data_IF_960845406486
#
_entry.id   IF_960845406486
#
_cell.length_a   1.000
_cell.length_b   1.000
_cell.length_c   1.000
_cell.angle_alpha   90.00
_cell.angle_beta   90.00
_cell.angle_gamma   90.00
#
_symmetry.space_group_name_H-M   'P 1'
#
loop_
_entity.id
_entity.type
_entity.pdbx_description
1 polymer ?
#
# COMPACT_ATOMS: atom_id res chain seq x y z
N UNK A 1 -28.24 2.14 -21.52
CA UNK A 1 -28.17 1.88 -20.13
C UNK A 1 -26.83 1.28 -19.38
N UNK A 2 -26.07 1.91 -18.74
CA UNK A 2 -24.68 1.73 -18.17
C UNK A 2 -24.65 0.77 -17.31
N UNK A 3 -23.69 -0.53 -17.73
CA UNK A 3 -23.70 -1.90 -16.78
C UNK A 3 -22.61 -1.42 -16.12
N UNK A 4 -22.29 -1.13 -15.03
CA UNK A 4 -21.91 -0.79 -13.89
C UNK A 4 -21.42 -1.91 -13.51
N UNK A 5 -19.62 -2.27 -14.28
CA UNK A 5 -19.31 -3.77 -14.05
C UNK A 5 -18.49 -3.32 -12.69
N UNK A 6 -18.94 -4.29 -11.74
CA UNK A 6 -18.68 -4.11 -9.88
C UNK A 6 -17.99 -4.99 -9.61
N UNK A 7 -16.92 -5.62 -11.12
CA UNK A 7 -15.76 -6.75 -10.87
C UNK A 7 -14.97 -6.58 -10.11
N UNK A 8 -14.59 -5.24 -10.04
CA UNK A 8 -13.42 -4.84 -8.72
C UNK A 8 -13.38 -3.72 -7.86
N UNK A 9 -14.76 -3.09 -7.48
CA UNK A 9 -15.45 -2.46 -6.20
C UNK A 9 -14.81 -2.91 -4.90
N UNK A 10 -14.29 -1.88 -4.27
CA UNK A 10 -13.63 -2.39 -2.97
C UNK A 10 -15.17 -1.61 -1.85
N UNK A 11 -15.30 -2.95 -1.36
CA UNK A 11 -16.40 -2.64 -0.07
C UNK A 11 -15.53 -2.50 0.98
N UNK A 12 -16.14 -1.38 2.06
CA UNK A 12 -15.55 -1.31 3.23
C UNK A 12 -16.52 -1.83 4.48
N UNK A 13 -16.01 -2.51 5.66
CA UNK A 13 -17.20 -2.37 6.52
C UNK A 13 -16.31 -1.74 7.90
N UNK A 14 -17.30 -1.83 8.86
CA UNK A 14 -17.28 -1.06 9.81
C UNK A 14 -16.67 -2.07 11.16
N UNK A 15 -15.42 -2.25 11.77
CA UNK A 15 -14.68 -2.74 12.67
C UNK A 15 -14.57 -2.14 13.47
N UNK A 16 -14.34 -2.10 14.97
CA UNK A 16 -13.67 -1.79 16.39
C UNK A 16 -12.47 -2.32 16.61
N UNK A 17 -11.68 -1.40 16.64
CA UNK A 17 -9.87 -2.25 17.16
C UNK A 17 -10.31 -1.87 18.35
N UNK A 18 -10.40 -3.29 19.02
CA UNK A 18 -10.32 -3.15 20.66
C UNK A 18 -9.41 -3.45 21.06
N UNK A 19 -9.28 -3.00 22.56
CA UNK A 19 -7.84 -2.16 23.39
C UNK A 19 -7.72 -3.77 23.86
N UNK A 20 -6.21 -4.31 24.04
CA UNK A 20 -5.75 -5.79 24.63
C UNK A 20 -6.16 -5.93 25.85
N UNK A 21 -7.08 -6.30 25.87
CA UNK A 21 -7.88 -6.33 27.23
C UNK A 21 -7.03 -7.73 28.30
N UNK A 22 -6.05 -8.22 27.48
CA UNK A 22 -5.46 -8.80 28.77
C UNK A 22 -3.85 -8.53 28.31
N UNK A 23 -3.30 -8.21 29.73
CA UNK A 23 -1.61 -8.22 30.61
C UNK A 23 -0.39 -7.46 30.16
N UNK A 24 -0.37 -6.54 30.74
CA UNK A 24 0.60 -5.74 31.06
C UNK A 24 1.60 -4.62 30.07
N UNK A 25 0.51 -3.67 29.70
CA UNK A 25 0.78 -2.57 28.80
C UNK A 25 1.22 -1.57 29.68
N UNK A 26 2.42 -0.87 29.79
CA UNK A 26 2.78 0.31 30.20
C UNK A 26 2.09 1.34 30.28
N UNK A 27 1.58 2.65 31.13
CA UNK A 27 1.19 3.67 31.10
C UNK A 27 1.13 3.94 29.71
N UNK A 28 1.86 4.28 28.85
CA UNK A 28 1.97 4.56 28.15
C UNK A 28 1.72 4.30 26.55
N UNK A 29 1.66 3.21 26.83
CA UNK A 29 1.08 1.65 25.48
C UNK A 29 -0.06 2.14 25.82
N UNK A 30 -1.22 2.27 27.01
CA UNK A 30 -2.36 1.96 27.28
C UNK A 30 -2.93 3.25 26.44
N UNK A 31 -2.00 4.55 26.68
CA UNK A 31 -2.40 6.29 26.07
C UNK A 31 -2.34 5.55 24.69
N UNK A 32 -1.49 4.88 23.96
CA UNK A 32 -1.02 4.97 22.51
C UNK A 32 -2.69 4.12 21.89
N UNK A 33 -2.33 3.27 22.83
CA UNK A 33 -3.55 2.31 22.27
C UNK A 33 -5.08 2.58 22.20
N UNK A 34 -5.64 3.53 23.57
CA UNK A 34 -6.80 4.56 23.12
C UNK A 34 -6.56 5.26 22.18
N UNK A 35 -5.62 6.11 21.37
CA UNK A 35 -5.83 6.85 20.38
C UNK A 35 -5.79 6.37 19.48
N UNK A 36 -5.52 5.03 19.03
CA UNK A 36 -5.44 3.88 18.08
C UNK A 36 -6.58 2.88 18.23
N UNK A 37 -7.51 3.07 19.69
CA UNK A 37 -8.91 2.25 19.47
C UNK A 37 -9.75 3.32 19.19
N UNK A 38 -11.16 2.43 18.32
CA UNK A 38 -12.30 3.17 17.65
C UNK A 38 -12.54 2.35 16.82
N UNK A 39 -13.40 3.01 16.13
CA UNK A 39 -13.99 2.50 14.88
C UNK A 39 -13.03 2.79 13.59
N UNK A 40 -13.07 2.15 12.52
CA UNK A 40 -12.10 1.84 11.43
C UNK A 40 -12.83 1.41 10.29
N UNK A 41 -12.61 1.79 9.33
CA UNK A 41 -12.94 1.33 7.78
C UNK A 41 -12.30 0.07 7.62
N UNK A 42 -12.66 -1.43 7.74
CA UNK A 42 -11.67 -2.11 6.84
C UNK A 42 -12.33 -2.32 5.37
N UNK A 43 -11.11 -2.37 4.37
CA UNK A 43 -11.55 -2.67 2.89
C UNK A 43 -11.84 -4.02 3.35
N UNK A 44 -13.25 -3.77 2.31
CA UNK A 44 -13.17 -5.67 2.02
C UNK A 44 -12.87 -5.78 0.59
N UNK A 45 -12.06 -6.30 0.21
CA UNK A 45 -11.70 -7.06 -1.38
C UNK A 45 -12.61 -7.52 -2.33
N UNK A 46 -12.83 -6.57 -3.31
CA UNK A 46 -14.08 -7.61 -4.06
C UNK A 46 -13.45 -8.95 -4.40
N UNK A 47 -14.63 -9.63 -4.63
CA UNK A 47 -14.61 -11.24 -5.20
C UNK A 47 -14.14 -11.28 -6.75
N UNK A 48 -12.76 -11.67 -7.02
CA UNK A 48 -12.27 -11.63 -8.71
C UNK A 48 -12.30 -13.08 -8.94
N UNK A 49 -12.80 -14.54 -8.43
CA UNK A 49 -12.20 -14.98 -8.81
C UNK A 49 -13.08 -16.21 -9.91
N UNK A 50 -14.56 -15.10 -10.08
CA UNK A 50 -14.69 -15.77 -11.18
C UNK A 50 -15.20 -14.70 -12.47
N UNK A 51 -14.47 -13.57 -12.14
CA UNK A 51 -14.17 -12.75 -13.37
C UNK A 51 -13.71 -12.99 -14.43
N UNK A 52 -14.70 -12.50 -15.75
CA UNK A 52 -14.13 -13.03 -16.75
C UNK A 52 -13.18 -11.89 -17.91
N UNK A 53 -11.99 -12.26 -17.28
CA UNK A 53 -10.69 -11.13 -18.03
C UNK A 53 -10.75 -11.49 -19.65
N UNK A 54 -11.42 -10.92 -20.47
CA UNK A 54 -10.81 -10.83 -22.21
C UNK A 54 -10.20 -9.93 -22.08
N UNK A 55 -8.63 -10.42 -22.47
CA UNK A 55 -7.32 -9.96 -22.83
C UNK A 55 -7.00 -9.50 -24.66
N UNK A 56 -7.22 -8.53 -25.01
CA UNK A 56 -6.85 -8.36 -26.57
C UNK A 56 -5.42 -9.11 -26.74
N UNK A 57 -5.85 -9.55 -28.32
CA UNK A 57 -4.66 -9.85 -29.05
C UNK A 57 -3.54 -10.10 -28.72
N UNK A 58 -3.39 -8.44 -29.18
CA UNK A 58 -2.19 -7.94 -28.71
C UNK A 58 -1.33 -7.83 -27.40
N UNK A 59 -1.97 -7.70 -26.42
CA UNK A 59 -1.97 -8.28 -24.81
C UNK A 59 -1.21 -9.84 -24.99
N UNK A 60 -1.97 -10.89 -25.48
CA UNK A 60 -1.37 -11.91 -25.40
C UNK A 60 -0.24 -12.53 -26.52
N UNK A 61 -0.09 -11.56 -27.20
CA UNK A 61 0.94 -11.74 -28.20
C UNK A 61 2.27 -11.07 -27.37
N UNK A 62 2.43 -9.78 -26.42
CA UNK A 62 3.39 -9.48 -25.98
C UNK A 62 3.68 -10.24 -24.81
N UNK A 63 2.87 -10.75 -24.23
CA UNK A 63 2.81 -12.19 -23.00
C UNK A 63 3.29 -13.09 -23.34
N UNK A 64 3.06 -14.03 -24.51
CA UNK A 64 3.99 -14.53 -25.31
C UNK A 64 5.72 -14.49 -25.33
N UNK A 65 5.38 -13.46 -26.22
CA UNK A 65 7.11 -13.09 -26.42
C UNK A 65 7.93 -12.69 -25.35
N UNK A 66 7.13 -11.83 -24.24
CA UNK A 66 7.83 -11.87 -23.05
C UNK A 66 8.12 -13.15 -22.34
N UNK A 67 7.37 -14.60 -22.18
CA UNK A 67 7.29 -15.72 -21.43
C UNK A 67 8.79 -16.27 -22.23
N UNK A 68 8.52 -16.17 -24.04
CA UNK A 68 9.70 -17.02 -25.06
C UNK A 68 11.29 -16.22 -24.31
N UNK A 69 11.02 -14.83 -24.14
CA UNK A 69 12.32 -14.02 -23.75
C UNK A 69 12.79 -14.84 -22.68
N UNK A 70 11.79 -14.57 -21.39
CA UNK A 70 12.43 -15.20 -19.85
C UNK A 70 12.88 -17.10 -20.23
N UNK A 71 11.98 -17.54 -20.77
CA UNK A 71 12.77 -18.90 -21.20
C UNK A 71 13.93 -19.34 -21.88
N UNK A 72 14.04 -18.52 -23.09
CA UNK A 72 15.68 -18.29 -23.38
C UNK A 72 16.66 -17.85 -22.53
N UNK A 73 16.76 -16.90 -21.64
CA UNK A 73 17.30 -15.91 -20.84
C UNK A 73 17.94 -17.22 -19.82
N UNK A 74 17.06 -17.96 -19.32
CA UNK A 74 17.19 -19.43 -18.54
C UNK A 74 17.71 -20.37 -18.62
N UNK A 75 17.55 -20.75 -19.94
CA UNK A 75 18.13 -21.81 -20.67
C UNK A 75 20.12 -21.63 -20.73
N UNK A 76 20.09 -19.99 -21.27
CA UNK A 76 21.22 -19.52 -22.17
C UNK A 76 22.10 -19.13 -20.54
N UNK A 77 21.39 -18.51 -19.65
CA UNK A 77 22.46 -18.05 -18.42
C UNK A 77 21.92 -18.26 -17.45
N UNK A 78 20.70 -19.23 -16.80
CA UNK A 78 20.33 -19.73 -15.56
C UNK A 78 21.07 -20.45 -14.87
N UNK A 79 22.12 -21.17 -15.06
CA UNK A 79 23.43 -21.71 -14.81
C UNK A 79 24.71 -20.88 -14.15
N UNK A 80 24.77 -19.84 -14.87
CA UNK A 80 25.57 -18.88 -14.71
C UNK A 80 25.29 -17.53 -13.44
N UNK A 81 24.43 -17.60 -13.58
CA UNK A 81 23.71 -16.54 -13.06
C UNK A 81 23.83 -16.83 -11.24
N UNK A 82 22.86 -18.21 -11.24
CA UNK A 82 22.65 -19.11 -10.09
C UNK A 82 23.61 -18.32 -8.72
N UNK A 83 25.07 -18.24 -9.06
CA UNK A 83 25.61 -17.73 -8.12
C UNK A 83 25.83 -16.23 -7.38
N UNK A 84 24.86 -15.28 -8.54
CA UNK A 84 24.41 -13.78 -8.46
C UNK A 84 23.02 -13.52 -7.66
N UNK A 85 22.29 -15.43 -8.02
CA UNK A 85 21.04 -14.80 -7.35
C UNK A 85 20.64 -13.93 -5.91
N UNK A 86 21.68 -13.94 -5.23
CA UNK A 86 21.61 -12.91 -3.87
C UNK A 86 21.27 -11.40 -4.50
N UNK A 87 22.52 -10.84 -5.25
CA UNK A 87 22.95 -9.78 -5.42
C UNK A 87 21.79 -9.18 -6.14
N UNK A 88 21.10 -9.86 -7.12
CA UNK A 88 19.72 -9.97 -7.96
C UNK A 88 18.04 -8.97 -7.01
N UNK A 89 18.37 -10.64 -6.45
CA UNK A 89 16.89 -9.83 -5.50
C UNK A 89 17.26 -9.00 -4.44
N UNK A 90 18.53 -8.43 -4.66
CA UNK A 90 19.03 -7.24 -3.33
C UNK A 90 18.59 -5.95 -4.34
N UNK A 91 19.15 -5.98 -5.41
CA UNK A 91 18.79 -4.73 -6.71
C UNK A 91 17.62 -4.58 -7.02
N UNK A 92 16.66 -5.83 -7.28
CA UNK A 92 15.22 -5.75 -7.36
C UNK A 92 14.43 -5.67 -6.27
N UNK A 93 14.45 -5.88 -5.24
CA UNK A 93 14.17 -5.51 -4.10
C UNK A 93 14.00 -3.99 -3.65
N UNK A 94 15.57 -3.25 -3.72
CA UNK A 94 15.39 -1.77 -3.76
C UNK A 94 14.80 -1.27 -5.13
N UNK A 95 14.85 -1.67 -5.78
CA UNK A 95 13.77 -0.95 -6.80
C UNK A 95 12.32 -0.88 -6.89
N UNK A 96 12.20 -2.44 -6.48
CA UNK A 96 10.28 -2.11 -5.94
C UNK A 96 10.34 -1.30 -4.68
N UNK A 97 11.15 -1.70 -3.47
CA UNK A 97 11.44 -0.34 -2.63
C UNK A 97 11.23 1.00 -3.13
N UNK A 98 11.67 1.52 -3.88
CA UNK A 98 12.05 2.77 -4.60
C UNK A 98 10.76 3.14 -5.18
N UNK A 99 10.17 2.38 -6.25
CA UNK A 99 8.78 2.63 -6.97
C UNK A 99 7.53 2.71 -5.87
N UNK A 100 7.73 1.92 -4.49
CA UNK A 100 6.81 2.05 -3.68
C UNK A 100 6.74 3.27 -2.55
N UNK A 101 7.98 3.68 -2.76
CA UNK A 101 8.29 5.04 -1.57
C UNK A 101 7.75 6.22 -2.72
N UNK A 102 8.32 6.26 -3.77
CA UNK A 102 8.43 7.58 -4.43
C UNK A 102 6.39 7.30 -4.49
N UNK A 103 5.96 6.25 -4.74
CA UNK A 103 4.06 6.44 -4.96
C UNK A 103 3.77 6.95 -3.88
N UNK A 104 4.40 6.36 -2.07
CA UNK A 104 3.66 6.77 -0.93
C UNK A 104 4.35 8.32 -0.73
N UNK A 105 5.40 8.55 -1.19
CA UNK A 105 5.82 9.93 -1.14
C UNK A 105 4.90 11.03 -1.59
N UNK A 106 4.74 10.70 -2.61
CA UNK A 106 3.95 11.82 -3.47
C UNK A 106 2.13 12.10 -2.72
N UNK A 107 1.74 10.77 -2.10
CA UNK A 107 0.59 11.22 -1.46
C UNK A 107 0.52 12.20 -0.03
N UNK A 108 1.62 11.25 0.60
CA UNK A 108 2.05 11.21 2.47
C UNK A 108 2.40 12.77 2.31
N UNK A 109 2.83 13.51 1.14
CA UNK A 109 2.96 14.98 1.56
C UNK A 109 1.97 16.00 1.02
N UNK A 110 0.80 15.54 1.04
CA UNK A 110 -0.84 16.53 0.94
C UNK A 110 -0.95 16.58 2.07
N UNK A 111 -0.86 16.84 3.59
CA UNK A 111 -1.13 17.00 4.26
C UNK A 111 -0.25 17.59 5.41
N UNK A 112 0.47 18.47 4.90
CA UNK A 112 1.09 19.80 5.90
C UNK A 112 1.01 21.04 5.51
N UNK A 113 -0.35 21.55 5.67
CA UNK A 113 -0.91 22.84 5.76
C UNK A 113 -2.24 22.77 6.49
N UNK A 114 -2.41 22.72 7.76
CA UNK A 114 -3.81 23.40 8.27
C UNK A 114 -3.01 23.42 9.40
N UNK A 115 -3.31 25.15 9.96
CA UNK A 115 -3.45 25.83 11.68
C UNK A 115 -1.93 26.32 12.18
N UNK A 116 -1.84 27.14 11.41
CA UNK A 116 -1.01 28.02 12.22
C UNK A 116 -2.07 28.81 13.06
N UNK A 117 -2.46 28.55 13.97
CA UNK A 117 -3.34 29.31 15.04
C UNK A 117 -2.21 30.26 15.80
N UNK A 118 -2.09 31.54 15.22
CA UNK A 118 -1.61 32.41 16.21
C UNK A 118 -3.09 33.03 16.74
N UNK A 119 -2.53 32.55 18.28
CA UNK A 119 -2.95 33.65 19.02
C UNK A 119 -2.99 34.79 19.70
N UNK A 120 -4.06 35.48 19.41
CA UNK A 120 -4.01 36.79 19.77
C UNK A 120 -3.61 37.26 21.00
N UNK A 121 -2.23 38.17 21.18
CA UNK A 121 -1.69 38.51 22.56
C UNK A 121 -3.02 39.53 22.79
N UNK A 122 -3.61 39.09 24.12
CA UNK A 122 -4.08 40.41 24.71
C UNK A 122 -3.40 41.18 25.31
N UNK A 123 -2.90 42.83 24.58
CA UNK A 123 -2.46 43.59 25.42
C UNK A 123 -2.66 44.05 26.92
N UNK A 124 -2.23 43.78 27.93
CA UNK A 124 -2.74 44.02 29.25
C UNK A 124 -1.76 45.55 29.64
N UNK A 125 -1.63 46.26 29.36
CA UNK A 125 -1.62 47.92 30.43
C UNK A 125 -2.65 48.06 31.36
N UNK A 126 -1.85 48.43 32.63
CA UNK A 126 -2.29 48.61 33.55
C UNK A 126 -1.89 48.61 34.97
N UNK A 127 -1.07 49.87 35.03
CA UNK A 127 -0.55 49.75 36.17
C UNK A 127 -0.65 49.47 37.83
#
# INVERSE_FOLDING_TARGET
MSSVNSGTAIGHETLTWGMPTEGGCGRSDLRAALRQSGEYQAAVPAEIANLDVSLPSGILADAEEASQAIARFDTELGGEIAPFASVLLRTESAASSKIKSLTATARDRRSRNVGNHQAPQRFNDRR
#
